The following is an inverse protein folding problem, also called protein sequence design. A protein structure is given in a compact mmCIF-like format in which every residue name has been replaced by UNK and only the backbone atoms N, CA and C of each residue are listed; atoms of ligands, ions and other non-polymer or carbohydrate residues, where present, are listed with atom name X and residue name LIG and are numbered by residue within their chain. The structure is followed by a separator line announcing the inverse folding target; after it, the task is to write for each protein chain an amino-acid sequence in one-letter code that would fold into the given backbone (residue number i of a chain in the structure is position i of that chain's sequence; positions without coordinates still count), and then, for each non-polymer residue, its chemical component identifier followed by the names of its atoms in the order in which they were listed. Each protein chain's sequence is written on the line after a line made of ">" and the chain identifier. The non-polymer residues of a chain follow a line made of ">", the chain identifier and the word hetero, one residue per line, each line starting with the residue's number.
data_IF_817475848264
#
_entry.id   IF_817475848264
#
_cell.length_a   1.000
_cell.length_b   1.000
_cell.length_c   1.000
_cell.angle_alpha   90.00
_cell.angle_beta   90.00
_cell.angle_gamma   90.00
#
_symmetry.space_group_name_H-M   'P 1'
#
loop_
_entity.id
_entity.type
_entity.pdbx_description
1 polymer ?
#
# COMPACT_ATOMS: atom_id res chain seq x y z
N UNK A 1 41.23 13.96 19.21
CA UNK A 1 41.35 13.25 20.24
C UNK A 1 42.74 12.51 20.87
N UNK A 2 43.60 12.17 19.74
CA UNK A 2 44.74 11.84 19.48
C UNK A 2 45.80 12.61 20.72
N UNK A 3 45.85 13.58 20.10
CA UNK A 3 46.63 14.78 20.52
C UNK A 3 46.84 15.56 21.84
N UNK A 4 44.77 15.35 22.24
CA UNK A 4 44.84 15.54 23.34
C UNK A 4 44.50 14.67 24.84
N UNK A 5 45.12 13.30 24.41
CA UNK A 5 45.33 12.16 25.83
C UNK A 5 46.98 11.92 25.47
N UNK A 6 47.93 12.36 24.60
CA UNK A 6 49.00 12.22 24.39
C UNK A 6 49.50 10.92 24.78
N UNK A 7 48.61 9.65 24.18
CA UNK A 7 48.77 8.22 23.57
C UNK A 7 48.83 8.18 22.36
N UNK A 8 50.22 7.74 21.55
CA UNK A 8 50.43 7.44 20.87
C UNK A 8 49.62 6.35 20.07
N UNK A 9 49.40 6.58 18.47
CA UNK A 9 48.58 5.23 18.14
C UNK A 9 47.55 4.35 18.96
N UNK A 10 46.34 5.26 19.76
CA UNK A 10 45.68 5.12 20.22
C UNK A 10 44.91 4.04 19.44
N UNK A 11 44.50 4.28 18.28
CA UNK A 11 43.26 3.65 16.99
C UNK A 11 44.08 2.05 16.98
N UNK A 12 45.28 1.59 16.53
CA UNK A 12 45.90 0.67 16.68
C UNK A 12 46.08 -0.27 18.26
N UNK A 13 46.37 0.81 19.31
CA UNK A 13 46.80 0.06 20.20
C UNK A 13 45.28 0.05 21.23
N UNK A 14 44.25 0.43 21.07
CA UNK A 14 42.85 -0.16 21.15
C UNK A 14 42.22 -1.06 20.48
N UNK A 15 42.29 -1.79 18.94
CA UNK A 15 42.14 -2.58 18.17
C UNK A 15 42.80 -3.86 18.87
N UNK A 16 43.90 -3.16 18.80
CA UNK A 16 45.05 -4.93 19.47
C UNK A 16 44.55 -5.20 21.45
N UNK A 17 44.02 -3.79 22.21
CA UNK A 17 43.58 -4.33 23.47
C UNK A 17 42.05 -5.13 23.35
N UNK A 18 40.96 -4.49 22.31
CA UNK A 18 39.67 -5.27 22.07
C UNK A 18 40.08 -6.86 21.53
N UNK A 19 41.09 -6.94 20.75
CA UNK A 19 41.56 -8.23 20.00
C UNK A 19 42.47 -8.64 21.63
N UNK A 20 43.22 -8.80 22.52
CA UNK A 20 43.43 -9.07 23.35
C UNK A 20 41.69 -9.62 24.52
N UNK A 21 41.39 -8.61 24.98
CA UNK A 21 40.08 -9.02 25.65
C UNK A 21 39.26 -10.15 24.91
N UNK A 22 39.35 -10.07 23.41
CA UNK A 22 38.60 -11.50 23.18
C UNK A 22 39.14 -12.66 23.18
N UNK A 23 40.40 -12.62 23.82
CA UNK A 23 41.64 -13.50 23.72
C UNK A 23 41.85 -14.53 24.90
N UNK A 24 41.11 -13.68 25.68
CA UNK A 24 41.54 -13.55 27.05
C UNK A 24 39.78 -13.80 28.07
N UNK A 25 39.17 -13.36 27.51
CA UNK A 25 38.43 -13.63 28.10
C UNK A 25 36.96 -14.76 27.31
N UNK A 26 37.00 -14.61 25.78
CA UNK A 26 36.40 -15.52 25.11
C UNK A 26 36.94 -16.88 24.16
N UNK A 27 38.46 -16.68 24.53
CA UNK A 27 38.90 -17.92 23.94
C UNK A 27 39.62 -18.59 24.87
N UNK A 28 39.84 -17.86 26.33
CA UNK A 28 40.57 -18.24 27.46
C UNK A 28 42.00 -18.28 27.36
N UNK A 29 42.57 -17.62 26.68
CA UNK A 29 43.99 -17.63 26.62
C UNK A 29 44.65 -16.66 27.87
N UNK A 30 44.97 -17.45 28.33
CA UNK A 30 45.27 -17.00 30.04
C UNK A 30 47.21 -16.37 29.58
N UNK A 31 47.79 -16.43 28.81
CA UNK A 31 48.99 -15.76 28.47
C UNK A 31 49.70 -14.84 27.05
N UNK A 32 47.77 -14.41 26.52
CA UNK A 32 47.89 -13.28 26.23
C UNK A 32 48.24 -11.93 27.16
N UNK A 33 49.39 -11.13 26.33
CA UNK A 33 49.87 -10.00 26.93
C UNK A 33 48.76 -8.84 26.82
N UNK A 34 48.91 -8.41 27.53
CA UNK A 34 48.31 -7.07 27.66
C UNK A 34 49.24 -6.12 27.19
N UNK A 35 48.77 -5.22 25.63
CA UNK A 35 49.07 -3.71 25.42
C UNK A 35 48.92 -2.45 25.84
N UNK A 36 48.64 -2.69 26.81
CA UNK A 36 48.39 -1.49 27.76
C UNK A 36 49.62 -1.87 28.94
N UNK A 37 50.31 -0.21 28.98
CA UNK A 37 52.10 -0.03 29.38
C UNK A 37 51.94 0.67 30.81
N UNK A 38 50.76 1.37 30.26
CA UNK A 38 50.31 2.46 31.99
C UNK A 38 49.20 2.10 33.08
N UNK A 39 48.94 2.44 33.81
CA UNK A 39 47.76 2.41 34.59
C UNK A 39 47.06 3.46 34.23
N UNK A 40 46.15 2.93 33.83
CA UNK A 40 44.67 3.92 33.14
C UNK A 40 44.11 3.88 31.90
N UNK A 41 44.97 3.75 31.33
CA UNK A 41 44.76 3.26 29.77
C UNK A 41 43.48 2.24 29.08
N UNK A 42 43.40 1.68 29.91
CA UNK A 42 42.30 -0.01 30.43
C UNK A 42 40.69 0.74 29.14
N UNK A 43 40.21 1.70 30.05
CA UNK A 43 39.17 2.57 30.10
C UNK A 43 38.93 3.38 28.49
N UNK A 44 39.56 3.95 28.68
CA UNK A 44 40.34 4.89 27.01
C UNK A 44 40.20 3.81 25.88
N UNK A 45 40.90 2.34 25.47
CA UNK A 45 41.16 1.81 24.95
C UNK A 45 39.59 1.03 24.21
N UNK A 46 39.08 0.67 25.54
CA UNK A 46 37.64 0.06 25.31
C UNK A 46 37.36 1.18 24.85
N UNK A 47 36.84 2.38 25.47
CA UNK A 47 35.61 3.18 25.18
C UNK A 47 35.99 4.27 23.26
N UNK A 48 37.16 4.24 23.21
CA UNK A 48 38.02 5.01 21.74
C UNK A 48 37.48 3.83 20.94
N UNK A 49 37.87 2.23 21.25
CA UNK A 49 37.71 1.13 20.59
C UNK A 49 36.50 0.97 19.99
N UNK A 50 35.58 1.24 20.68
CA UNK A 50 33.94 0.96 20.26
C UNK A 50 33.47 1.72 19.63
N UNK A 51 33.26 3.13 20.44
CA UNK A 51 33.11 4.25 19.60
C UNK A 51 33.69 4.79 18.41
N UNK A 52 35.01 4.31 18.11
CA UNK A 52 35.73 4.29 16.77
C UNK A 52 35.19 3.34 15.50
N UNK A 53 34.50 2.66 16.41
CA UNK A 53 34.37 1.59 15.50
C UNK A 53 32.65 1.91 15.26
N UNK A 54 31.91 2.16 16.00
CA UNK A 54 30.57 2.87 15.73
C UNK A 54 30.72 3.97 14.60
N UNK A 55 31.29 4.97 14.76
CA UNK A 55 31.46 6.18 14.39
C UNK A 55 31.78 5.64 12.58
N UNK A 56 33.11 4.78 12.48
CA UNK A 56 33.39 4.15 11.01
C UNK A 56 31.92 3.28 10.62
N UNK A 57 31.33 2.91 11.11
CA UNK A 57 30.36 1.83 10.55
C UNK A 57 29.17 3.13 10.14
N UNK A 58 28.95 3.90 11.20
CA UNK A 58 28.08 4.71 10.73
C UNK A 58 28.38 5.60 9.44
N UNK A 59 29.54 6.02 9.13
CA UNK A 59 29.80 6.84 8.32
C UNK A 59 30.24 5.90 6.95
N UNK A 60 30.63 4.59 7.25
CA UNK A 60 30.60 4.21 6.06
C UNK A 60 28.76 3.53 5.44
N UNK A 61 28.10 3.14 6.07
CA UNK A 61 26.69 3.12 6.40
C UNK A 61 25.90 4.55 5.63
N UNK A 62 26.44 5.92 6.01
CA UNK A 62 26.20 7.04 5.85
C UNK A 62 26.12 7.72 3.97
N UNK A 63 27.47 6.82 4.02
CA UNK A 63 28.10 7.11 2.75
C UNK A 63 27.81 6.11 1.49
N UNK A 64 27.37 4.71 1.91
CA UNK A 64 26.75 4.00 0.93
C UNK A 64 25.75 4.31 0.72
N UNK A 65 24.65 4.47 1.84
CA UNK A 65 23.36 4.94 1.58
C UNK A 65 23.11 6.33 0.62
N UNK A 66 24.24 7.63 0.93
CA UNK A 66 24.10 8.75 0.32
C UNK A 66 24.48 8.59 -1.54
N UNK A 67 25.49 7.62 -2.14
CA UNK A 67 26.03 6.83 -2.96
C UNK A 67 25.03 6.07 -3.25
N UNK A 68 24.34 5.35 -2.94
CA UNK A 68 22.56 4.34 -3.17
C UNK A 68 21.70 5.25 -3.78
N UNK A 69 21.78 5.91 -3.41
CA UNK A 69 20.66 7.19 -3.43
C UNK A 69 20.88 7.50 -4.90
N UNK A 70 21.90 7.65 -5.16
CA UNK A 70 22.10 8.20 -7.00
C UNK A 70 22.49 7.06 -7.88
N UNK A 71 23.40 6.26 -7.13
CA UNK A 71 24.51 4.96 -7.64
C UNK A 71 24.02 3.26 -7.24
N UNK A 72 22.99 3.05 -7.14
CA UNK A 72 22.56 1.67 -6.04
C UNK A 72 23.72 1.03 -6.00
N UNK A 73 24.05 0.13 -7.46
CA UNK A 73 24.90 -0.92 -7.87
C UNK A 73 26.39 -0.61 -7.03
N UNK A 74 27.06 0.32 -7.36
CA UNK A 74 28.26 1.31 -6.68
C UNK A 74 27.90 1.53 -5.06
N UNK A 75 26.55 1.56 -4.64
CA UNK A 75 26.46 1.91 -3.33
C UNK A 75 26.41 0.86 -2.32
N UNK A 76 25.49 -0.63 -3.20
CA UNK A 76 25.62 -1.96 -2.53
C UNK A 76 27.29 -2.52 -2.72
N UNK A 77 27.77 -2.34 -3.77
CA UNK A 77 29.29 -3.33 -3.72
C UNK A 77 30.08 -1.91 -2.78
N UNK A 78 30.38 -0.79 -2.87
CA UNK A 78 30.62 -0.12 -1.15
C UNK A 78 30.45 -0.99 0.23
N UNK A 79 29.24 -0.96 0.11
CA UNK A 79 28.99 -1.27 1.19
C UNK A 79 29.03 -3.05 1.46
N UNK A 80 29.12 -4.12 0.44
CA UNK A 80 29.69 -5.41 0.40
C UNK A 80 30.99 -5.01 0.88
N UNK A 81 32.10 -4.29 0.11
CA UNK A 81 33.36 -4.55 0.06
C UNK A 81 33.47 -3.97 1.71
N UNK A 82 32.71 -3.04 2.48
CA UNK A 82 33.27 -2.27 3.52
C UNK A 82 33.14 -3.33 4.70
N UNK A 83 32.14 -3.95 4.37
CA UNK A 83 31.64 -5.36 5.46
C UNK A 83 32.81 -6.32 5.26
N UNK A 84 32.69 -6.73 4.01
CA UNK A 84 34.09 -7.40 3.49
C UNK A 84 35.27 -7.18 4.62
N UNK A 85 36.16 -6.16 4.09
CA UNK A 85 37.38 -5.82 4.66
C UNK A 85 37.24 -5.63 6.13
N UNK A 86 35.94 -4.97 6.79
CA UNK A 86 36.00 -4.21 8.40
C UNK A 86 35.49 -6.05 8.77
N UNK A 87 34.97 -6.82 8.81
CA UNK A 87 34.08 -7.77 9.43
C UNK A 87 35.09 -8.96 9.23
N UNK A 88 34.45 -9.67 8.17
CA UNK A 88 35.05 -10.97 7.57
C UNK A 88 37.10 -10.65 7.32
N UNK A 89 37.21 -9.76 7.06
CA UNK A 89 38.79 -9.54 7.04
C UNK A 89 39.53 -10.09 8.23
N UNK A 90 39.57 -9.02 9.22
CA UNK A 90 39.81 -9.16 10.58
C UNK A 90 39.46 -10.54 11.37
N UNK A 91 38.53 -10.68 11.15
CA UNK A 91 37.58 -12.23 11.71
C UNK A 91 38.80 -13.13 11.06
N UNK A 92 38.60 -13.47 10.19
CA UNK A 92 39.55 -14.47 9.45
C UNK A 92 40.76 -14.32 9.47
N UNK A 93 41.96 -13.07 9.24
CA UNK A 93 43.17 -13.00 9.95
C UNK A 93 43.40 -13.30 11.16
N UNK A 94 42.50 -12.78 11.95
CA UNK A 94 42.90 -13.29 14.14
C UNK A 94 42.37 -14.45 14.55
N UNK A 95 41.55 -14.91 13.35
CA UNK A 95 41.43 -16.75 13.88
C UNK A 95 42.21 -17.44 12.99
N UNK A 96 42.92 -17.18 12.24
CA UNK A 96 44.06 -17.86 11.39
C UNK A 96 45.69 -17.20 12.23
N UNK A 97 45.43 -16.04 12.64
CA UNK A 97 46.78 -15.54 13.65
C UNK A 97 46.61 -16.25 15.12
N UNK A 98 45.60 -16.40 15.56
CA UNK A 98 46.00 -17.31 16.96
C UNK A 98 45.69 -18.99 16.49
N UNK A 99 45.34 -19.77 15.43
CA UNK A 99 45.59 -20.70 15.07
C UNK A 99 46.88 -21.17 14.88
N UNK A 100 48.00 -20.08 14.37
CA UNK A 100 49.17 -20.32 14.38
C UNK A 100 50.21 -20.36 15.07
N UNK A 101 49.20 -19.45 16.27
CA UNK A 101 50.29 -19.49 17.59
C UNK A 101 50.34 -21.12 18.79
N UNK A 102 51.33 -20.83 19.26
CA UNK A 102 51.83 -21.54 20.32
C UNK A 102 50.58 -21.95 21.43
N UNK A 103 50.37 -20.72 21.52
CA UNK A 103 49.25 -20.78 23.18
C UNK A 103 47.70 -21.89 22.26
N UNK A 104 47.50 -21.12 20.72
CA UNK A 104 46.18 -21.95 20.14
C UNK A 104 46.23 -23.41 20.08
N UNK A 105 47.48 -24.04 20.34
CA UNK A 105 47.79 -25.64 20.09
C UNK A 105 47.00 -26.52 21.19
N UNK A 106 47.22 -25.66 22.22
CA UNK A 106 46.96 -26.32 23.74
C UNK A 106 45.25 -25.68 24.05
N UNK A 107 44.83 -24.83 23.37
CA UNK A 107 43.56 -24.41 23.78
C UNK A 107 42.61 -24.64 22.34
N UNK A 108 43.33 -25.75 21.29
CA UNK A 108 42.20 -25.38 20.10
C UNK A 108 40.91 -26.24 19.76
N UNK A 109 40.50 -26.69 20.96
CA UNK A 109 39.15 -27.83 21.22
C UNK A 109 38.11 -26.32 21.62
N UNK A 110 38.40 -25.39 22.49
CA UNK A 110 37.99 -24.39 23.62
C UNK A 110 37.43 -23.39 22.34
N UNK A 111 38.73 -23.11 21.01
CA UNK A 111 38.74 -21.52 20.24
C UNK A 111 37.78 -22.39 19.41
N UNK A 112 37.78 -23.59 18.48
CA UNK A 112 36.89 -24.24 17.56
C UNK A 112 35.42 -24.18 17.86
N UNK A 113 35.87 -24.39 19.35
CA UNK A 113 34.01 -24.65 19.93
C UNK A 113 33.23 -23.06 20.29
N UNK A 114 34.27 -22.02 20.91
CA UNK A 114 33.62 -21.02 21.10
C UNK A 114 33.57 -19.98 19.60
N UNK A 115 34.21 -19.92 18.61
CA UNK A 115 34.58 -19.37 17.42
C UNK A 115 32.98 -20.22 16.59
N UNK A 116 32.83 -21.70 16.70
CA UNK A 116 31.44 -22.42 16.07
C UNK A 116 30.23 -22.18 16.78
N UNK A 117 30.29 -21.66 17.62
CA UNK A 117 29.39 -21.24 18.82
C UNK A 117 28.80 -19.97 18.32
N UNK A 118 29.69 -19.33 18.38
CA UNK A 118 29.13 -17.59 17.94
C UNK A 118 28.63 -17.24 16.81
N UNK A 119 29.74 -18.20 15.51
CA UNK A 119 29.14 -18.30 14.32
C UNK A 119 27.72 -18.82 13.97
N UNK A 120 27.63 -19.95 15.05
CA UNK A 120 26.24 -21.39 15.18
C UNK A 120 24.99 -20.32 15.35
N UNK A 121 25.54 -19.40 16.67
CA UNK A 121 24.33 -18.68 17.09
C UNK A 121 23.99 -17.96 16.43
N UNK A 122 24.61 -16.74 15.72
CA UNK A 122 24.49 -15.72 15.16
C UNK A 122 23.67 -16.13 13.81
N UNK A 123 24.29 -17.12 13.26
CA UNK A 123 23.77 -17.78 11.89
C UNK A 123 22.11 -18.53 12.12
N UNK A 124 21.95 -19.18 13.55
CA UNK A 124 20.86 -19.82 14.11
C UNK A 124 19.83 -18.44 14.17
N UNK A 125 20.22 -17.08 14.90
CA UNK A 125 19.75 -15.81 14.84
C UNK A 125 19.02 -15.60 13.62
N UNK A 126 19.89 -15.48 13.10
CA UNK A 126 19.26 -15.22 11.15
C UNK A 126 18.46 -15.99 10.57
N UNK A 127 18.89 -17.43 10.05
CA UNK A 127 17.90 -18.50 9.18
C UNK A 127 17.22 -19.05 10.08
N UNK A 128 17.25 -19.33 11.23
CA UNK A 128 16.38 -20.02 12.25
C UNK A 128 15.26 -19.44 12.92
N UNK A 129 15.31 -18.55 13.84
CA UNK A 129 14.93 -17.45 14.29
C UNK A 129 13.63 -16.88 13.94
N UNK A 130 12.72 -17.37 14.19
CA UNK A 130 11.09 -16.71 12.87
C UNK A 130 10.45 -15.58 13.75
N UNK A 131 10.94 -14.52 12.75
CA UNK A 131 10.43 -13.19 13.54
C UNK A 131 9.31 -12.58 12.61
N UNK A 132 8.54 -11.48 13.31
CA UNK A 132 7.07 -11.66 12.25
C UNK A 132 7.21 -10.61 11.04
N UNK A 133 6.44 -10.98 9.92
CA UNK A 133 6.83 -10.71 8.84
C UNK A 133 5.06 -9.96 8.81
N UNK A 134 5.46 -8.45 8.51
CA UNK A 134 4.11 -7.51 8.19
C UNK A 134 4.04 -6.51 6.76
N UNK A 135 3.31 -5.81 6.35
CA UNK A 135 2.94 -5.50 5.41
C UNK A 135 2.07 -4.42 6.11
N UNK A 136 2.86 -3.13 5.89
CA UNK A 136 1.92 -1.89 6.12
C UNK A 136 1.71 -1.11 4.79
N UNK A 137 0.03 -0.86 4.70
CA UNK A 137 -0.07 -0.32 3.72
C UNK A 137 -1.23 0.59 4.06
N UNK A 138 -1.86 1.91 3.21
CA UNK A 138 -2.80 3.19 3.56
C UNK A 138 -3.98 2.38 2.77
N UNK A 139 -5.12 2.94 3.30
CA UNK A 139 -5.99 2.58 2.79
C UNK A 139 -7.00 3.97 3.33
N UNK A 140 -8.38 4.13 2.91
CA UNK A 140 -9.26 5.11 3.32
C UNK A 140 -10.52 4.18 3.21
N UNK A 141 -11.41 5.20 4.45
CA UNK A 141 -12.50 4.69 4.70
C UNK A 141 -13.87 5.58 3.15
N UNK A 142 -13.78 4.83 2.46
CA UNK A 142 -15.30 4.66 1.47
C UNK A 142 -16.29 4.26 2.02
N UNK A 143 -17.58 5.24 1.59
CA UNK A 143 -19.06 4.11 1.00
C UNK A 143 -19.05 3.37 -0.09
N UNK A 144 -19.88 1.98 0.20
CA UNK A 144 -20.25 1.07 -0.83
C UNK A 144 -20.72 1.89 -2.31
N UNK A 145 -20.33 1.56 -3.16
CA UNK A 145 -21.38 1.80 -4.55
C UNK A 145 -22.27 2.75 -4.60
N UNK A 146 -23.57 1.14 -3.48
CA UNK A 146 -25.44 1.42 -3.56
C UNK A 146 -25.14 2.35 -2.69
N UNK A 147 -24.23 3.35 -1.84
CA UNK A 147 -24.44 4.30 -0.77
C UNK A 147 -24.30 5.77 -1.98
N UNK A 148 -23.76 5.50 -3.24
CA UNK A 148 -23.19 6.85 -4.38
C UNK A 148 -24.38 7.17 -4.81
N UNK A 149 -25.31 8.63 -4.78
CA UNK A 149 -26.12 8.85 -5.68
C UNK A 149 -25.63 9.49 -7.44
N UNK A 150 -25.31 9.24 -8.42
CA UNK A 150 -24.59 9.20 -9.38
C UNK A 150 -25.97 9.64 -10.70
N UNK A 151 -25.51 10.53 -11.45
CA UNK A 151 -26.56 10.92 -12.24
C UNK A 151 -26.68 9.61 -13.35
N UNK A 152 -27.84 9.24 -13.92
CA UNK A 152 -27.67 7.64 -14.67
C UNK A 152 -27.94 8.39 -16.13
N UNK A 153 -27.96 9.81 -16.66
CA UNK A 153 -28.13 10.02 -18.11
C UNK A 153 -27.35 11.55 -18.15
N UNK A 154 -26.50 12.26 -18.37
CA UNK A 154 -26.58 13.05 -19.22
C UNK A 154 -27.78 14.25 -19.15
N UNK A 155 -27.51 14.71 -18.33
CA UNK A 155 -29.00 16.16 -18.42
C UNK A 155 -28.33 17.69 -16.92
N UNK A 156 -30.01 18.36 -17.04
CA UNK A 156 -29.92 19.41 -16.32
C UNK A 156 -30.88 19.44 -15.11
N UNK A 157 -30.09 19.48 -14.03
CA UNK A 157 -30.74 19.22 -12.62
C UNK A 157 -32.34 20.32 -12.69
N UNK A 158 -33.13 20.12 -12.53
CA UNK A 158 -34.11 21.11 -12.25
C UNK A 158 -34.48 21.34 -10.68
N UNK A 159 -34.83 20.26 -10.17
CA UNK A 159 -35.27 20.07 -8.55
C UNK A 159 -34.11 19.15 -7.93
N UNK A 160 -33.52 20.15 -6.54
CA UNK A 160 -33.34 19.11 -5.20
C UNK A 160 -34.51 18.73 -4.64
N UNK A 161 -35.36 17.89 -5.17
CA UNK A 161 -36.74 17.20 -4.02
C UNK A 161 -36.16 17.16 -2.31
N UNK A 162 -35.32 16.72 -1.96
CA UNK A 162 -34.47 16.09 -0.77
C UNK A 162 -33.62 17.56 -0.43
N UNK A 163 -33.66 18.00 0.66
CA UNK A 163 -32.37 18.80 1.21
C UNK A 163 -31.26 18.20 2.00
N UNK A 164 -30.37 18.65 1.65
CA UNK A 164 -29.05 17.89 2.73
C UNK A 164 -29.13 17.80 3.92
N UNK A 165 -28.61 16.77 4.59
CA UNK A 165 -29.01 16.31 5.67
C UNK A 165 -30.59 15.68 6.49
N UNK A 166 -31.16 15.48 5.05
CA UNK A 166 -32.36 15.07 5.57
C UNK A 166 -32.11 13.21 5.27
N UNK A 167 -33.25 12.81 6.47
CA UNK A 167 -33.66 11.58 6.37
C UNK A 167 -34.25 10.92 4.95
N UNK A 168 -33.92 9.77 4.46
CA UNK A 168 -34.57 9.18 3.09
C UNK A 168 -34.54 7.85 3.37
N UNK A 169 -36.08 7.63 2.19
CA UNK A 169 -35.89 5.76 2.40
C UNK A 169 -35.78 5.52 1.02
N UNK A 170 -35.67 3.89 0.88
CA UNK A 170 -34.79 3.18 -0.37
C UNK A 170 -36.06 3.47 -1.39
N UNK A 171 -35.51 3.83 -2.75
CA UNK A 171 -36.71 4.26 -3.83
C UNK A 171 -37.14 5.45 -3.73
N UNK A 172 -36.99 6.61 -2.51
CA UNK A 172 -37.93 7.90 -2.77
C UNK A 172 -36.56 8.68 -3.44
N UNK A 173 -37.76 9.78 -4.14
CA UNK A 173 -37.27 10.09 -5.36
C UNK A 173 -35.89 11.51 -4.43
N UNK A 174 -34.98 12.32 -4.86
CA UNK A 174 -33.96 12.85 -4.29
C UNK A 174 -33.81 14.29 -5.15
N UNK A 175 -33.48 14.01 -6.58
CA UNK A 175 -33.17 15.14 -7.43
C UNK A 175 -33.87 14.25 -8.58
N UNK A 176 -34.41 15.40 -9.34
CA UNK A 176 -35.37 16.14 -11.13
C UNK A 176 -34.17 16.16 -11.92
N UNK A 177 -33.33 16.10 -12.80
CA UNK A 177 -33.55 16.68 -13.97
C UNK A 177 -34.12 16.75 -15.02
N UNK A 178 -33.31 17.36 -16.38
CA UNK A 178 -34.45 17.07 -17.37
C UNK A 178 -33.33 17.17 -18.84
N UNK A 179 -33.47 16.00 -19.71
CA UNK A 179 -32.94 16.15 -20.82
C UNK A 179 -34.00 16.88 -22.05
N UNK A 180 -34.18 17.67 -22.58
CA UNK A 180 -35.14 18.08 -23.42
C UNK A 180 -34.66 16.97 -24.89
N UNK A 181 -33.49 16.92 -25.16
CA UNK A 181 -33.66 16.17 -26.33
C UNK A 181 -34.42 14.40 -26.02
N UNK A 182 -33.89 14.15 -25.03
CA UNK A 182 -34.18 12.45 -24.80
C UNK A 182 -35.96 12.70 -24.77
N UNK A 183 -36.91 13.65 -24.25
CA UNK A 183 -37.75 14.10 -24.24
C UNK A 183 -38.55 14.29 -25.52
N UNK A 184 -37.84 14.43 -26.46
CA UNK A 184 -37.83 14.47 -27.71
C UNK A 184 -37.91 13.16 -28.61
N UNK A 185 -36.91 12.41 -28.27
CA UNK A 185 -36.56 10.98 -28.48
C UNK A 185 -37.70 10.41 -28.59
N UNK A 186 -38.20 10.54 -27.50
CA UNK A 186 -39.19 9.52 -26.64
C UNK A 186 -40.72 9.56 -27.48
N UNK A 187 -40.91 10.92 -27.96
CA UNK A 187 -42.37 11.55 -28.77
C UNK A 187 -42.02 11.09 -30.09
N UNK A 188 -40.68 10.99 -30.39
CA UNK A 188 -40.53 10.49 -32.06
C UNK A 188 -40.36 9.31 -31.70
N UNK A 189 -40.61 8.24 -31.14
CA UNK A 189 -40.50 6.63 -31.21
C UNK A 189 -41.96 6.17 -30.55
N UNK A 190 -42.72 6.94 -29.62
CA UNK A 190 -43.49 6.75 -29.45
C UNK A 190 -44.85 7.10 -30.97
N UNK A 191 -44.36 7.97 -31.61
CA UNK A 191 -45.08 8.12 -33.16
C UNK A 191 -44.73 6.91 -34.03
N UNK A 192 -43.09 6.91 -34.21
CA UNK A 192 -42.72 5.77 -35.08
C UNK A 192 -43.18 4.62 -34.90
N UNK A 193 -43.63 3.86 -33.66
CA UNK A 193 -43.98 2.83 -33.26
C UNK A 193 -45.40 2.99 -33.48
N UNK A 194 -46.37 4.24 -33.41
CA UNK A 194 -47.74 3.92 -33.65
C UNK A 194 -48.14 3.96 -35.80
N UNK A 195 -47.02 4.41 -36.35
CA UNK A 195 -46.79 4.16 -37.70
C UNK A 195 -46.69 3.10 -37.86
N UNK A 196 -45.31 2.08 -37.78
CA UNK A 196 -45.32 0.84 -37.78
C UNK A 196 -46.15 0.18 -37.33
N UNK A 197 -46.97 0.34 -36.48
CA UNK A 197 -47.99 -0.43 -35.61
C UNK A 197 -48.79 -0.47 -37.45
N UNK A 198 -49.25 0.74 -37.34
CA UNK A 198 -50.22 0.69 -38.52
C UNK A 198 -50.17 0.37 -39.63
N UNK A 199 -48.51 0.39 -40.14
CA UNK A 199 -48.03 -0.53 -41.30
C UNK A 199 -48.26 -1.70 -41.22
N UNK A 200 -48.27 -2.50 -40.49
CA UNK A 200 -48.40 -4.04 -39.92
C UNK A 200 -49.90 -4.17 -39.90
N UNK A 201 -51.05 -3.71 -39.28
CA UNK A 201 -52.11 -3.96 -39.37
C UNK A 201 -52.66 -3.85 -41.00
N UNK A 202 -52.01 -2.87 -41.39
CA UNK A 202 -52.46 -2.47 -42.91
C UNK A 202 -52.60 -3.63 -44.21
N UNK A 203 -51.21 -4.82 -43.67
CA UNK A 203 -50.24 -5.45 -44.86
C UNK A 203 -51.70 -6.68 -44.74
N UNK A 204 -51.70 -7.44 -45.94
CA UNK A 204 -53.05 -8.41 -46.08
C UNK A 204 -52.48 -9.90 -45.34
N UNK A 205 -53.25 -10.85 -44.92
CA UNK A 205 -52.60 -11.84 -44.25
C UNK A 205 -51.93 -12.81 -45.26
N UNK A 206 -52.10 -12.63 -46.01
CA UNK A 206 -51.42 -13.62 -47.39
C UNK A 206 -50.29 -13.09 -47.80
N UNK A 207 -49.73 -12.21 -47.40
CA UNK A 207 -48.33 -11.46 -47.56
C UNK A 207 -47.13 -11.67 -46.54
N UNK A 208 -47.22 -13.12 -46.22
CA UNK A 208 -46.21 -13.42 -44.74
C UNK A 208 -45.10 -12.75 -45.27
N UNK A 209 -44.16 -12.83 -46.13
CA UNK A 209 -42.56 -12.39 -46.26
C UNK A 209 -42.71 -10.48 -45.73
N UNK A 210 -43.67 -10.10 -46.08
CA UNK A 210 -43.82 -8.69 -46.20
C UNK A 210 -44.42 -8.65 -44.87
N UNK A 211 -44.97 -8.98 -43.94
CA UNK A 211 -45.76 -8.66 -42.55
C UNK A 211 -44.28 -9.70 -42.25
N UNK A 212 -43.21 -9.93 -42.05
CA UNK A 212 -42.54 -10.58 -41.24
C UNK A 212 -41.41 -9.46 -41.08
N UNK A 213 -41.16 -8.89 -42.22
CA UNK A 213 -40.30 -7.61 -42.12
C UNK A 213 -40.99 -6.47 -41.61
N UNK A 214 -41.98 -6.26 -41.15
CA UNK A 214 -42.47 -4.83 -40.53
C UNK A 214 -42.51 -5.68 -39.35
N UNK A 215 -43.19 -7.18 -38.88
CA UNK A 215 -42.76 -7.34 -37.80
C UNK A 215 -41.00 -7.36 -36.71
N UNK A 216 -40.41 -7.96 -37.57
CA UNK A 216 -39.26 -7.52 -37.27
C UNK A 216 -38.73 -5.73 -37.17
N UNK A 217 -39.54 -4.78 -37.93
CA UNK A 217 -39.03 -3.80 -38.26
C UNK A 217 -40.40 -2.84 -36.67
N UNK A 218 -41.25 -3.78 -36.12
CA UNK A 218 -41.79 -3.25 -35.00
C UNK A 218 -41.48 -3.76 -33.96
N UNK A 219 -40.86 -4.82 -33.82
CA UNK A 219 -40.15 -5.45 -32.48
C UNK A 219 -38.72 -4.53 -32.48
N UNK A 220 -37.82 -3.90 -33.47
CA UNK A 220 -36.89 -3.40 -33.23
C UNK A 220 -37.42 -1.91 -32.97
N UNK A 221 -38.43 -1.20 -33.36
CA UNK A 221 -39.12 0.40 -32.73
C UNK A 221 -39.55 -0.11 -31.09
N UNK A 222 -39.90 -1.10 -30.84
CA UNK A 222 -40.48 -1.22 -29.48
C UNK A 222 -39.31 -1.59 -28.82
N UNK A 223 -38.19 -2.15 -29.24
CA UNK A 223 -37.02 -2.24 -28.20
C UNK A 223 -36.19 -1.24 -27.92
N UNK A 224 -36.04 -0.16 -29.01
CA UNK A 224 -36.06 1.42 -29.01
C UNK A 224 -36.62 2.37 -27.94
N UNK A 225 -37.87 2.04 -27.98
CA UNK A 225 -38.97 3.12 -27.51
C UNK A 225 -38.71 2.71 -25.61
N UNK A 226 -38.76 1.25 -25.61
CA UNK A 226 -38.71 0.63 -24.18
C UNK A 226 -36.86 0.92 -23.96
N UNK A 227 -35.83 1.15 -24.09
CA UNK A 227 -34.65 1.80 -24.15
C UNK A 227 -34.61 3.28 -23.74
N UNK A 228 -35.40 4.02 -24.45
CA UNK A 228 -35.20 5.54 -24.21
C UNK A 228 -36.45 5.59 -23.28
N UNK A 229 -37.63 5.07 -22.77
CA UNK A 229 -38.18 4.87 -21.77
C UNK A 229 -37.06 4.46 -20.59
N UNK A 230 -36.58 3.22 -20.63
CA UNK A 230 -35.40 3.13 -19.68
C UNK A 230 -34.74 4.52 -18.84
N UNK A 231 -34.13 5.12 -20.33
CA UNK A 231 -33.15 6.16 -19.56
C UNK A 231 -34.24 7.87 -19.27
N UNK A 232 -35.41 7.90 -19.54
CA UNK A 232 -36.14 8.82 -19.05
C UNK A 232 -36.40 8.60 -17.91
N UNK A 233 -36.76 7.06 -17.32
CA UNK A 233 -36.48 7.19 -15.65
C UNK A 233 -35.63 7.07 -14.97
N UNK A 234 -34.21 7.22 -15.67
CA UNK A 234 -32.77 7.77 -15.29
C UNK A 234 -33.01 9.32 -15.11
N UNK A 235 -33.97 10.33 -15.28
CA UNK A 235 -33.76 11.36 -14.99
C UNK A 235 -33.68 11.58 -13.71
N UNK A 236 -34.96 10.60 -13.22
CA UNK A 236 -35.51 10.90 -11.75
C UNK A 236 -34.44 10.03 -10.80
N UNK A 237 -33.58 10.53 -10.10
CA UNK A 237 -32.72 10.30 -9.55
C UNK A 237 -33.18 9.80 -7.64
N UNK A 238 -33.25 8.32 -7.48
CA UNK A 238 -33.85 8.13 -6.28
C UNK A 238 -33.10 7.58 -5.43
N UNK A 239 -33.06 7.47 -4.15
CA UNK A 239 -32.25 6.66 -3.51
C UNK A 239 -32.13 5.46 -3.74
N UNK A 240 -31.04 5.13 -3.18
CA UNK A 240 -30.95 3.46 -3.71
C UNK A 240 -30.78 2.34 -2.04
N UNK A 241 -30.93 3.33 -0.74
CA UNK A 241 -31.08 2.61 0.51
C UNK A 241 -31.70 3.76 1.40
N UNK A 242 -31.73 3.75 2.37
CA UNK A 242 -31.98 3.86 3.51
C UNK A 242 -31.14 4.69 4.20
N UNK A 243 -31.16 6.48 4.44
CA UNK A 243 -30.27 6.93 5.46
C UNK A 243 -30.40 8.24 5.49
N UNK A 244 -29.02 8.94 6.02
CA UNK A 244 -28.98 10.55 5.27
C UNK A 244 -28.57 10.50 3.99
N UNK A 245 -29.50 11.78 3.51
CA UNK A 245 -28.74 12.19 2.08
C UNK A 245 -27.75 13.66 2.29
N UNK A 246 -26.59 13.16 1.80
CA UNK A 246 -25.30 14.39 2.12
C UNK A 246 -25.29 14.77 0.29
N UNK A 247 -25.23 15.72 -0.07
CA UNK A 247 -25.14 16.85 -0.93
C UNK A 247 -24.41 18.25 -1.04
N UNK A 248 -22.92 17.59 -1.13
CA UNK A 248 -21.97 18.50 -1.38
C UNK A 248 -21.58 20.03 -1.69
N UNK A 249 -22.77 20.17 -3.01
CA UNK A 249 -22.43 21.05 -3.60
C UNK A 249 -24.04 21.74 -3.61
N UNK A 250 -25.26 21.46 -2.42
CA UNK A 250 -26.26 21.66 -2.72
C UNK A 250 -26.51 22.79 -3.71
N UNK A 251 -26.30 24.00 -3.09
CA UNK A 251 -26.70 25.62 -3.83
C UNK A 251 -26.75 26.14 -5.09
N UNK A 252 -25.36 25.20 -5.84
CA UNK A 252 -25.05 25.34 -7.21
C UNK A 252 -25.51 23.98 -8.28
N UNK A 253 -26.42 23.27 -7.70
CA UNK A 253 -26.59 22.40 -8.59
C UNK A 253 -27.68 22.54 -9.39
N UNK A 254 -28.68 23.25 -8.64
CA UNK A 254 -30.04 23.92 -9.72
C UNK A 254 -29.85 24.31 -10.94
N UNK A 255 -29.79 24.21 -11.88
CA UNK A 255 -29.79 24.53 -13.96
C UNK A 255 -27.81 23.70 -14.07
N UNK A 256 -27.44 23.06 -13.00
CA UNK A 256 -25.99 22.81 -13.44
C UNK A 256 -26.49 21.58 -14.48
N UNK A 257 -25.49 21.42 -15.91
CA UNK A 257 -24.96 20.28 -16.66
C UNK A 257 -24.90 19.29 -15.65
N UNK A 258 -24.92 17.94 -15.91
CA UNK A 258 -24.73 17.03 -15.42
C UNK A 258 -24.39 15.83 -16.09
N UNK A 259 -22.87 14.94 -16.33
CA UNK A 259 -22.78 14.05 -16.97
C UNK A 259 -23.27 12.53 -16.50
N UNK A 260 -23.54 11.46 -17.33
CA UNK A 260 -24.17 9.66 -16.93
C UNK A 260 -22.74 9.76 -16.22
N UNK A 261 -23.08 9.33 -14.59
CA UNK A 261 -21.85 8.44 -13.88
C UNK A 261 -21.28 9.87 -13.02
N UNK A 262 -21.90 11.31 -13.21
CA UNK A 262 -21.40 12.36 -12.28
C UNK A 262 -21.51 11.70 -11.04
N UNK A 263 -20.79 11.88 -9.96
CA UNK A 263 -21.03 11.40 -8.49
C UNK A 263 -21.65 13.16 -7.62
N UNK A 264 -22.51 13.02 -7.58
CA UNK A 264 -23.34 14.52 -6.69
C UNK A 264 -23.69 13.82 -5.35
N UNK A 265 -23.95 12.94 -4.73
CA UNK A 265 -23.67 13.33 -3.34
C UNK A 265 -24.11 11.27 -2.86
N UNK A 266 -24.45 10.97 -1.68
CA UNK A 266 -24.01 10.14 -0.94
C UNK A 266 -25.36 9.89 0.05
N UNK A 267 -25.66 8.32 0.62
CA UNK A 267 -26.78 8.45 2.05
C UNK A 267 -25.62 7.48 2.78
N UNK A 268 -25.90 7.85 3.77
CA UNK A 268 -24.99 7.50 4.61
C UNK A 268 -26.11 6.84 5.78
N UNK A 269 -25.31 6.37 6.87
CA UNK A 269 -26.05 4.95 7.96
C UNK A 269 -26.89 3.79 7.19
N UNK A 270 -26.99 4.14 5.87
CA UNK A 270 -27.94 2.92 5.02
C UNK A 270 -27.08 1.08 5.10
N UNK A 271 -25.77 1.75 4.81
CA UNK A 271 -24.72 0.07 4.40
C UNK A 271 -23.64 0.36 5.24
N UNK A 272 -22.94 -0.72 5.40
CA UNK A 272 -21.50 -0.91 6.21
C UNK A 272 -20.44 0.03 5.18
N UNK A 273 -20.06 0.69 6.64
CA UNK A 273 -18.58 1.23 6.09
C UNK A 273 -17.44 0.47 5.29
N UNK A 274 -16.83 0.79 4.19
CA UNK A 274 -15.82 -0.17 3.40
C UNK A 274 -14.67 0.80 3.41
N UNK A 275 -13.47 -0.05 4.18
CA UNK A 275 -12.29 0.09 3.86
C UNK A 275 -11.78 -0.05 2.51
N UNK A 276 -11.11 0.73 1.74
CA UNK A 276 -10.34 0.25 0.27
C UNK A 276 -9.33 0.34 0.74
N UNK A 277 -8.31 -0.20 1.09
CA UNK A 277 -6.80 -0.59 1.19
C UNK A 277 -6.02 -0.29 -0.18
N UNK A 278 -5.03 0.73 -0.07
CA UNK A 278 -4.13 0.43 -1.52
C UNK A 278 -2.87 -0.57 -1.79
N UNK A 279 -1.96 -1.31 -1.70
CA UNK A 279 -1.12 -2.25 -1.91
C UNK A 279 -0.57 -1.81 -3.10
N UNK A 280 0.82 -1.95 -2.68
CA UNK A 280 1.79 -1.49 -3.76
C UNK A 280 2.14 -3.34 -5.00
N UNK A 281 2.34 -2.98 -5.97
CA UNK A 281 2.66 -4.34 -6.62
C UNK A 281 3.85 -5.15 -5.94
N UNK A 282 4.85 -4.64 -5.13
CA UNK A 282 5.87 -5.21 -4.91
C UNK A 282 5.64 -6.43 -3.76
N UNK A 283 4.27 -5.60 -2.82
CA UNK A 283 4.05 -6.50 -1.98
C UNK A 283 2.70 -7.67 -1.87
N UNK A 284 2.50 -7.44 -3.42
CA UNK A 284 1.25 -8.16 -3.39
C UNK A 284 0.58 -9.62 -3.36
N UNK A 285 1.93 -10.31 -3.55
CA UNK A 285 2.17 -11.58 -3.57
C UNK A 285 1.97 -12.16 -2.31
N UNK A 286 2.56 -11.66 -1.16
CA UNK A 286 2.66 -11.16 -0.05
C UNK A 286 1.70 -11.40 0.69
N UNK A 287 0.57 -10.79 0.15
CA UNK A 287 -0.75 -9.99 0.83
C UNK A 287 -1.82 -11.06 0.11
N UNK A 288 -1.78 -11.29 -0.76
CA UNK A 288 -2.30 -12.36 -1.30
C UNK A 288 -2.45 -13.95 -0.70
N UNK A 289 -0.54 -14.18 -0.79
CA UNK A 289 -1.17 -15.80 -0.64
C UNK A 289 -0.60 -16.18 1.21
N UNK A 290 -0.34 -15.18 1.61
CA UNK A 290 0.35 -15.26 3.17
C UNK A 290 -0.28 -14.69 3.90
N UNK A 291 -1.64 -13.80 3.71
CA UNK A 291 -2.44 -12.89 4.82
C UNK A 291 -3.08 -13.96 5.58
N UNK A 292 -2.64 -13.90 6.97
CA UNK A 292 -3.51 -14.44 7.84
C UNK A 292 -4.59 -13.65 8.82
N UNK A 293 -3.87 -12.41 8.82
CA UNK A 293 -5.07 -11.30 9.49
C UNK A 293 -4.68 -10.15 9.24
N UNK A 294 -5.91 -9.03 8.63
CA UNK A 294 -5.37 -7.94 9.01
C UNK A 294 -5.85 -7.40 10.35
N UNK A 295 -5.26 -6.20 10.52
CA UNK A 295 -5.15 -5.16 11.72
C UNK A 295 -5.40 -3.75 10.66
N UNK A 296 -6.81 -3.27 11.03
CA UNK A 296 -6.76 -1.99 10.67
C UNK A 296 -7.00 -0.74 11.59
N UNK A 297 -6.21 0.46 11.68
CA UNK A 297 -6.53 1.03 12.24
C UNK A 297 -7.21 2.56 11.88
N UNK A 298 -8.15 3.27 12.31
CA UNK A 298 -8.54 4.85 11.73
C UNK A 298 -7.51 6.01 12.36
N UNK A 299 -7.23 6.61 11.58
CA UNK A 299 -6.41 7.82 12.06
C UNK A 299 -6.77 8.63 12.80
N UNK A 300 -8.00 8.37 13.15
CA UNK A 300 -8.80 9.77 14.25
C UNK A 300 -8.99 8.94 15.87
N UNK A 301 -8.65 7.48 15.35
CA UNK A 301 -8.76 6.59 16.18
C UNK A 301 -7.96 5.32 16.42
N UNK A 302 -6.70 5.99 16.42
CA UNK A 302 -5.44 4.88 16.63
C UNK A 302 -5.18 3.91 17.34
N UNK A 303 -6.30 4.10 18.66
CA UNK A 303 -5.92 3.55 20.07
C UNK A 303 -7.09 2.10 19.66
N UNK A 304 -7.72 2.42 18.82
CA UNK A 304 -9.08 1.17 18.87
C UNK A 304 -8.71 -0.04 17.55
N UNK A 305 -8.20 -0.58 17.82
CA UNK A 305 -7.75 -1.94 16.81
C UNK A 305 -8.88 -2.51 16.19
N UNK A 306 -8.69 -3.00 14.80
CA UNK A 306 -9.83 -3.50 14.36
C UNK A 306 -9.20 -4.75 13.47
N UNK A 307 -9.77 -5.75 13.93
CA UNK A 307 -9.32 -7.37 13.44
C UNK A 307 -9.85 -7.68 12.24
N UNK A 308 -9.95 -7.79 10.90
CA UNK A 308 -10.69 -8.11 9.85
C UNK A 308 -9.76 -9.12 9.06
N UNK A 309 -10.95 -9.69 7.96
CA UNK A 309 -9.86 -11.08 6.87
C UNK A 309 -10.48 -10.28 5.76
N UNK A 310 -9.54 -10.15 4.52
CA UNK A 310 -9.65 -9.73 3.19
C UNK A 310 -11.25 -10.33 2.90
N UNK A 311 -12.20 -9.03 2.59
CA UNK A 311 -13.47 -9.39 2.53
C UNK A 311 -13.61 -9.62 0.58
N UNK A 312 -12.97 -8.29 0.35
CA UNK A 312 -13.20 -8.46 -1.34
C UNK A 312 -11.62 -8.04 -2.05
N UNK A 313 -11.20 -8.57 -3.04
CA UNK A 313 -10.09 -8.36 -3.41
C UNK A 313 -10.28 -7.74 -5.06
N UNK A 314 -10.04 -6.75 -5.67
CA UNK A 314 -10.15 -6.32 -6.93
C UNK A 314 -8.73 -6.73 -7.98
N UNK A 315 -9.21 -7.80 -8.64
CA UNK A 315 -8.05 -8.58 -9.33
C UNK A 315 -6.66 -7.89 -9.99
N UNK A 316 -7.86 -6.97 -10.51
CA UNK A 316 -6.87 -6.04 -11.62
C UNK A 316 -6.10 -4.86 -11.01
N UNK A 317 -4.72 -4.71 -11.36
CA UNK A 317 -3.58 -3.69 -11.13
C UNK A 317 -4.38 -2.70 -11.53
N UNK A 318 -4.46 -1.14 -11.11
CA UNK A 318 -5.29 -0.05 -11.37
C UNK A 318 -3.80 0.79 -11.39
N UNK A 319 -3.79 1.90 -11.85
CA UNK A 319 -2.98 3.08 -12.19
C UNK A 319 -3.83 5.00 -11.54
N UNK A 320 -4.95 4.08 -10.29
CA UNK A 320 -5.53 5.12 -9.72
C UNK A 320 -6.04 5.33 -8.77
N UNK A 321 -5.99 6.08 -8.12
CA UNK A 321 -5.93 6.04 -6.56
C UNK A 321 -7.80 6.05 -6.26
N UNK A 322 -7.99 5.37 -5.05
CA UNK A 322 -9.56 5.49 -5.12
C UNK A 322 -10.03 6.74 -4.22
N UNK A 323 -9.41 7.47 -3.56
CA UNK A 323 -8.91 8.58 -2.50
C UNK A 323 -7.66 9.69 -3.28
N UNK A 324 -7.43 11.07 -3.51
CA UNK A 324 -6.44 11.51 -3.46
C UNK A 324 -5.48 11.45 -1.74
N UNK A 325 -6.07 11.08 -0.74
CA UNK A 325 -5.65 10.91 0.60
C UNK A 325 -4.49 10.19 0.70
N UNK A 326 -4.56 8.97 -0.35
CA UNK A 326 -3.51 8.31 -0.35
C UNK A 326 -2.05 8.27 -0.96
N UNK A 327 -2.38 9.20 -2.05
CA UNK A 327 -1.49 9.55 -2.78
C UNK A 327 -0.26 10.91 -1.72
N UNK A 328 1.19 11.14 -2.60
CA UNK A 328 1.85 11.68 -2.22
C UNK A 328 1.66 13.24 -2.15
N UNK A 329 0.46 13.41 -2.78
CA UNK A 329 0.54 15.06 -2.77
C UNK A 329 -1.04 15.54 -2.30
N UNK A 330 -1.53 14.29 -1.39
CA UNK A 330 -2.50 14.20 -0.24
C UNK A 330 -2.02 13.76 1.31
N UNK A 331 -0.90 13.99 1.14
CA UNK A 331 -0.19 13.16 2.29
C UNK A 331 -0.10 11.91 2.42
N UNK A 332 -0.04 10.98 1.82
CA UNK A 332 -0.01 9.54 1.56
C UNK A 332 1.15 9.00 1.57
N UNK A 333 1.44 7.79 0.91
CA UNK A 333 2.70 7.49 0.79
C UNK A 333 3.20 6.87 -0.96
N UNK A 334 1.49 6.89 -2.27
CA UNK A 334 1.77 6.58 -3.21
C UNK A 334 2.34 7.44 -3.88
N UNK A 335 3.36 7.24 -4.68
CA UNK A 335 3.28 8.54 -5.41
C UNK A 335 2.86 8.58 -6.48
N UNK A 336 2.09 9.67 -7.30
CA UNK A 336 1.14 10.32 -8.00
C UNK A 336 1.78 10.90 -9.23
N UNK A 337 1.55 11.56 -10.18
CA UNK A 337 1.64 12.05 -11.15
C UNK A 337 1.43 13.20 -11.00
N UNK A 338 2.38 14.43 -11.65
CA UNK A 338 2.32 16.10 -10.58
C UNK A 338 1.56 16.45 -12.10
N UNK A 339 1.27 15.50 -13.31
CA UNK A 339 0.76 16.08 -14.62
C UNK A 339 -1.08 15.61 -13.66
N UNK A 340 -1.35 15.19 -13.13
CA UNK A 340 -2.84 14.65 -12.35
C UNK A 340 -3.15 15.76 -11.64
N UNK A 341 -4.32 17.00 -11.41
CA UNK A 341 -4.46 18.03 -10.72
C UNK A 341 -5.37 17.59 -9.54
N UNK A 342 -5.88 16.35 -9.93
CA UNK A 342 -6.94 15.79 -8.54
C UNK A 342 -6.02 14.75 -7.75
N UNK A 343 -4.81 14.37 -8.23
CA UNK A 343 -3.47 13.61 -7.71
C UNK A 343 -3.79 11.93 -7.30
N UNK A 344 -5.09 11.44 -8.09
CA UNK A 344 -5.31 10.28 -8.28
C UNK A 344 -4.55 8.90 -8.80
N UNK A 345 -3.89 10.18 -10.14
CA UNK A 345 -3.30 9.00 -11.12
C UNK A 345 -1.67 8.69 -10.47
N UNK A 346 -1.59 7.48 -10.21
CA UNK A 346 -0.08 6.81 -9.62
C UNK A 346 0.86 6.36 -10.97
N UNK A 347 2.47 6.87 -10.65
CA UNK A 347 3.11 6.53 -10.91
C UNK A 347 3.32 5.17 -11.18
N UNK A 348 2.85 4.80 -10.43
CA UNK A 348 3.20 2.71 -10.15
C UNK A 348 1.50 1.81 -10.15
N UNK A 349 1.62 1.16 -11.00
CA UNK A 349 0.46 -0.28 -10.40
C UNK A 349 0.27 -0.26 -9.11
N UNK A 350 -0.99 0.12 -8.81
CA UNK A 350 -1.48 -0.73 -7.29
C UNK A 350 -2.81 -1.59 -7.10
N UNK A 351 -3.30 -2.53 -6.21
CA UNK A 351 -4.16 -3.10 -5.99
C UNK A 351 -4.85 -2.47 -4.91
N UNK A 352 -6.31 -2.95 -5.20
CA UNK A 352 -7.16 -2.16 -4.24
C UNK A 352 -7.54 -3.61 -3.54
N UNK A 353 -7.94 -3.67 -2.17
CA UNK A 353 -8.31 -4.78 -0.87
C UNK A 353 -9.58 -4.00 -0.28
N UNK A 354 -10.90 -4.62 -0.64
CA UNK A 354 -11.80 -4.40 0.06
C UNK A 354 -12.22 -4.73 1.89
N UNK A 355 -12.70 -4.32 2.55
CA UNK A 355 -12.64 -4.57 3.82
C UNK A 355 -13.70 -3.40 4.67
N UNK A 356 -15.15 -4.58 4.97
CA UNK A 356 -16.02 -4.71 5.69
C UNK A 356 -15.78 -3.78 7.11
N UNK A 357 -16.24 -3.02 7.38
CA UNK A 357 -15.97 -2.60 8.73
C UNK A 357 -17.60 -2.69 9.41
N UNK A 358 -17.30 -3.20 10.61
CA UNK A 358 -19.32 -3.10 11.14
C UNK A 358 -18.81 -2.30 12.33
N UNK A 359 -18.20 -0.63 11.82
CA UNK A 359 -18.47 0.27 12.56
C UNK A 359 -19.48 1.10 12.69
N UNK A 360 -19.99 1.34 14.47
CA UNK A 360 -20.97 1.90 14.90
C UNK A 360 -20.87 3.64 14.17
N UNK A 361 -22.02 3.70 13.60
CA UNK A 361 -22.70 4.99 12.88
C UNK A 361 -21.85 6.20 13.19
N UNK A 362 -21.32 6.16 14.43
CA UNK A 362 -21.08 8.07 15.04
C UNK A 362 -19.47 8.06 14.93
N UNK A 363 -18.98 7.22 14.43
CA UNK A 363 -17.49 7.86 14.98
C UNK A 363 -16.32 7.30 13.56
N UNK A 364 -16.99 7.75 12.54
CA UNK A 364 -16.55 7.44 11.06
C UNK A 364 -16.55 8.17 10.02
N UNK A 365 -15.57 9.06 9.67
CA UNK A 365 -15.24 10.27 8.77
C UNK A 365 -15.03 9.59 7.54
N UNK A 366 -16.57 9.74 6.68
CA UNK A 366 -15.79 9.45 4.74
C UNK A 366 -14.81 10.51 4.53
N UNK A 367 -13.27 9.27 4.02
CA UNK A 367 -12.50 9.62 3.41
C UNK A 367 -11.38 9.91 4.47
N UNK A 368 -11.57 9.53 5.77
CA UNK A 368 -10.79 9.21 6.78
C UNK A 368 -9.74 8.06 6.47
N UNK A 369 -8.45 8.15 6.51
CA UNK A 369 -7.33 7.67 5.64
C UNK A 369 -7.24 6.68 7.21
N UNK A 370 -6.78 5.06 6.82
CA UNK A 370 -6.87 3.81 7.32
C UNK A 370 -5.52 3.69 7.32
N UNK A 371 -4.45 2.84 8.52
CA UNK A 371 -3.44 2.37 8.28
C UNK A 371 -3.92 0.58 8.39
N UNK A 372 -3.33 0.01 7.65
CA UNK A 372 -3.75 -1.76 7.14
C UNK A 372 -2.31 -2.35 7.43
N UNK A 373 -2.19 -2.72 8.48
CA UNK A 373 -1.15 -4.18 8.85
C UNK A 373 -1.35 -5.43 8.35
N UNK A 374 -0.92 -5.90 7.27
CA UNK A 374 -1.28 -7.51 6.74
C UNK A 374 -0.22 -8.07 7.89
N UNK A 375 -0.76 -9.31 8.06
CA UNK A 375 0.10 -10.16 9.26
C UNK A 375 0.66 -11.39 8.30
N UNK A 376 1.39 -11.73 7.62
CA UNK A 376 1.81 -12.91 6.91
C UNK A 376 3.04 -14.17 7.71
N UNK A 377 2.55 -13.93 9.30
CA UNK A 377 3.19 -15.18 10.35
C UNK A 377 4.46 -14.95 10.31
N UNK A 378 5.07 -15.69 10.20
CA UNK A 378 6.80 -15.65 10.73
C UNK A 378 7.88 -16.09 9.74
N UNK A 379 8.45 -15.42 9.25
CA UNK A 379 9.68 -16.01 8.23
C UNK A 379 11.02 -15.76 9.30
N UNK A 380 12.08 -16.22 8.99
CA UNK A 380 13.53 -15.85 9.42
C UNK A 380 14.16 -14.65 8.89
N UNK A 381 14.77 -13.81 9.84
CA UNK A 381 15.41 -12.08 8.69
C UNK A 381 16.33 -12.27 7.67
N UNK A 382 17.22 -13.53 7.39
CA UNK A 382 17.51 -13.91 6.23
C UNK A 382 16.80 -14.08 4.76
N UNK A 383 15.97 -14.36 5.27
CA UNK A 383 14.91 -14.45 3.67
C UNK A 383 14.11 -13.22 4.08
N UNK A 384 13.75 -12.58 4.70
CA UNK A 384 12.93 -11.15 5.00
C UNK A 384 13.74 -10.49 3.97
N UNK A 385 15.19 -10.04 4.10
CA UNK A 385 15.95 -9.28 3.97
C UNK A 385 16.38 -10.14 2.11
N UNK A 386 16.73 -11.08 1.88
CA UNK A 386 17.25 -11.58 0.55
C UNK A 386 15.68 -10.96 -0.27
N UNK A 387 14.29 -11.45 0.46
CA UNK A 387 13.19 -10.81 -0.29
C UNK A 387 13.16 -9.05 -0.76
N UNK A 388 13.71 -8.89 0.67
CA UNK A 388 13.33 -7.23 0.34
C UNK A 388 14.31 -6.47 -0.77
N UNK A 389 16.00 -6.98 -0.52
CA UNK A 389 17.08 -6.98 -1.47
C UNK A 389 16.80 -7.38 -3.33
N UNK A 390 15.86 -8.90 -3.18
CA UNK A 390 15.18 -9.01 -4.46
C UNK A 390 14.10 -7.86 -5.36
N UNK A 391 13.20 -7.45 -4.21
CA UNK A 391 12.14 -6.50 -4.27
C UNK A 391 12.81 -5.48 -4.72
N UNK A 392 13.69 -4.70 -4.44
CA UNK A 392 14.55 -3.88 -4.40
C UNK A 392 15.04 -3.50 -6.01
N UNK A 393 16.17 -4.90 -6.18
CA UNK A 393 16.59 -5.11 -7.59
C UNK A 393 15.35 -5.15 -8.90
N UNK A 394 14.42 -5.74 -8.46
CA UNK A 394 13.57 -5.77 -9.51
C UNK A 394 12.74 -4.44 -10.17
N UNK A 395 12.07 -3.21 -8.70
CA UNK A 395 11.84 -2.37 -8.88
C UNK A 395 12.72 -1.38 -9.67
N UNK A 396 14.10 -1.04 -9.38
CA UNK A 396 14.95 -0.64 -10.04
C UNK A 396 15.62 -0.65 -11.16
N UNK A 397 15.44 -2.06 -11.75
CA UNK A 397 16.06 -2.84 -13.15
C UNK A 397 14.35 -3.08 -13.92
N UNK A 398 13.39 -2.57 -14.05
CA UNK A 398 12.12 -2.89 -14.77
C UNK A 398 11.75 -4.73 -15.36
N UNK A 399 12.55 -5.20 -14.57
CA UNK A 399 12.65 -6.62 -15.12
C UNK A 399 11.41 -7.64 -14.44
#
# INVERSE_FOLDING_TARGET
>A
LADWIEIPNLAQRSTRYLGYLLQRYVFGIKEARSPVTAKGERPWFVTYGIASFCYRMFVLAALALFVSSKFFVVGVLIALWALFTQILLPAVRNSVRLYSSIGGRQHRKRFIFATAALTGTAAALLFVVPMPLKTLAQGVVSLPEQSRLRAGTDCFITDVVRSNGSMVEAGEVLIKCEDPYLSAELRVLEANLEETQAKYNSEPMQSRAKREILRKDLDSVKAELQRTQERVGELVMRSPDSGIFILPEEDNLQGRFVTKGALLGYIMGAAQSTVIVVVEQSDINLVRENTTQVELRLIGNLDRLHKTRIDRQVPAASDRLPSAVLGTAGGGTIPVSPEDPDGLQTLQKTFQFEFRLPLEQQSVRIGERVFALFDHGYEPIALQLFRSVRQLFLRRFHV
#
